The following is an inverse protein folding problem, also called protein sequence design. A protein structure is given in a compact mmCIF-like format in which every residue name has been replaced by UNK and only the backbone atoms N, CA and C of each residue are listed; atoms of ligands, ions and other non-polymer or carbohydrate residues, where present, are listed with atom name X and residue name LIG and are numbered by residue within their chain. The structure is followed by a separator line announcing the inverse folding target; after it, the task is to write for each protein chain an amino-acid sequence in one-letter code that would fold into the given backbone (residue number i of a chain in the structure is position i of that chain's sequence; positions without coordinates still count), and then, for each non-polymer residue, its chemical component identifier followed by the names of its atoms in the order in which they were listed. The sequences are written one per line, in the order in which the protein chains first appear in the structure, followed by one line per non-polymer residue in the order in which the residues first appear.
data_IF_505996221134
#
_entry.id   IF_505996221134
#
_cell.length_a   1.000
_cell.length_b   1.000
_cell.length_c   1.000
_cell.angle_alpha   90.00
_cell.angle_beta   90.00
_cell.angle_gamma   90.00
#
_symmetry.space_group_name_H-M   'P 1'
#
loop_
_entity.id
_entity.type
_entity.pdbx_description
1 polymer ?
#
# COMPACT_ATOMS: atom_id res chain seq x y z
N UNK A 1 1.06 -73.95 -47.13
CA UNK A 1 1.95 -73.59 -45.87
C UNK A 1 2.69 -71.99 -46.23
N UNK A 2 1.67 -70.99 -46.03
CA UNK A 2 2.03 -69.97 -46.94
C UNK A 2 2.81 -69.29 -45.96
N UNK A 3 4.18 -69.00 -46.93
CA UNK A 3 5.57 -68.59 -46.09
C UNK A 3 5.53 -67.19 -46.00
N UNK A 4 5.41 -66.38 -44.95
CA UNK A 4 4.93 -65.09 -45.27
C UNK A 4 6.43 -63.80 -45.60
N UNK A 5 6.81 -63.85 -46.00
CA UNK A 5 8.16 -62.83 -45.96
C UNK A 5 8.60 -62.04 -44.89
N UNK A 6 9.88 -62.17 -44.34
CA UNK A 6 9.85 -61.12 -43.29
C UNK A 6 10.10 -59.80 -43.59
N UNK A 7 10.35 -59.74 -44.74
CA UNK A 7 10.10 -57.77 -45.02
C UNK A 7 9.27 -57.41 -44.84
N UNK A 8 8.01 -58.75 -45.53
CA UNK A 8 6.07 -58.03 -45.76
C UNK A 8 5.85 -57.50 -44.28
N UNK A 9 6.55 -58.43 -43.13
CA UNK A 9 6.29 -57.83 -41.14
C UNK A 9 7.12 -56.33 -40.94
N UNK A 10 8.13 -56.32 -41.79
CA UNK A 10 9.03 -55.28 -41.59
C UNK A 10 8.03 -54.16 -42.17
N UNK A 11 7.46 -54.06 -43.08
CA UNK A 11 6.52 -53.10 -44.18
C UNK A 11 5.15 -52.94 -43.11
N UNK A 12 4.72 -53.78 -42.61
CA UNK A 12 3.66 -53.41 -41.39
C UNK A 12 3.90 -52.87 -40.36
N UNK A 13 4.61 -53.10 -39.78
CA UNK A 13 5.66 -52.60 -38.20
C UNK A 13 5.77 -51.02 -38.98
N UNK A 14 6.44 -50.76 -39.71
CA UNK A 14 6.40 -49.04 -40.30
C UNK A 14 5.07 -48.94 -40.24
N UNK A 15 4.36 -49.09 -40.95
CA UNK A 15 3.46 -48.69 -41.07
C UNK A 15 2.31 -48.40 -40.12
N UNK A 16 2.07 -49.26 -39.04
CA UNK A 16 1.70 -49.42 -37.88
C UNK A 16 2.33 -48.19 -37.16
N UNK A 17 3.93 -47.98 -37.02
CA UNK A 17 4.29 -47.04 -36.02
C UNK A 17 4.02 -45.55 -37.00
N UNK A 18 3.44 -45.35 -38.13
CA UNK A 18 3.76 -44.14 -38.61
C UNK A 18 2.29 -43.62 -38.45
N UNK A 19 1.28 -44.74 -38.28
CA UNK A 19 -0.19 -44.13 -37.85
C UNK A 19 -0.01 -44.26 -36.83
N UNK A 20 0.95 -44.83 -35.81
CA UNK A 20 0.80 -44.15 -34.51
C UNK A 20 1.44 -42.91 -34.11
N UNK A 21 2.06 -42.77 -34.50
CA UNK A 21 2.75 -40.79 -34.57
C UNK A 21 1.71 -39.99 -34.60
N UNK A 22 0.84 -40.75 -36.16
CA UNK A 22 0.15 -39.41 -36.55
C UNK A 22 -0.93 -39.12 -35.82
N UNK A 23 -1.45 -40.61 -35.03
CA UNK A 23 -2.50 -40.19 -34.09
C UNK A 23 -2.41 -39.64 -32.73
N UNK A 24 -0.80 -39.77 -32.33
CA UNK A 24 0.08 -38.49 -31.63
C UNK A 24 -0.16 -37.81 -31.11
N UNK A 25 0.29 -37.39 -32.41
CA UNK A 25 0.28 -36.33 -33.27
C UNK A 25 -1.46 -35.27 -33.41
N UNK A 26 -2.30 -35.90 -33.68
CA UNK A 26 -3.39 -35.74 -33.76
C UNK A 26 -4.24 -35.15 -32.52
N UNK A 27 -4.28 -36.25 -31.45
CA UNK A 27 -4.21 -36.04 -29.81
C UNK A 27 -3.84 -34.81 -29.02
N UNK A 28 -2.10 -34.72 -29.34
CA UNK A 28 -1.57 -33.71 -28.73
C UNK A 28 -2.26 -32.34 -29.26
N UNK A 29 -2.55 -32.57 -30.58
CA UNK A 29 -3.02 -30.98 -31.59
C UNK A 29 -4.38 -30.51 -31.07
N UNK A 30 -5.13 -31.88 -31.13
CA UNK A 30 -6.58 -31.91 -30.26
C UNK A 30 -6.81 -31.02 -28.74
N UNK A 31 -5.60 -31.59 -27.80
CA UNK A 31 -5.65 -31.54 -26.61
C UNK A 31 -4.95 -29.95 -26.34
N UNK A 32 -3.78 -29.25 -27.11
CA UNK A 32 -3.07 -28.10 -27.49
C UNK A 32 -4.22 -26.71 -27.66
N UNK A 33 -5.31 -27.35 -28.78
CA UNK A 33 -5.96 -26.46 -29.41
C UNK A 33 -7.57 -26.28 -29.08
N UNK A 34 -8.02 -26.37 -27.79
CA UNK A 34 -9.26 -26.25 -27.05
C UNK A 34 -9.28 -24.89 -26.95
N UNK A 35 -10.00 -24.19 -27.70
CA UNK A 35 -10.74 -23.09 -28.13
C UNK A 35 -11.38 -23.06 -27.14
N UNK A 36 -11.66 -21.40 -26.29
CA UNK A 36 -12.78 -21.75 -25.29
C UNK A 36 -14.22 -21.55 -25.90
N UNK A 37 -14.83 -21.95 -26.51
CA UNK A 37 -16.23 -22.44 -26.90
C UNK A 37 -17.37 -22.68 -25.67
N UNK A 38 -18.32 -21.86 -25.38
CA UNK A 38 -19.68 -21.61 -25.14
C UNK A 38 -20.04 -22.40 -24.94
N UNK A 39 -20.91 -22.63 -23.46
CA UNK A 39 -22.22 -22.98 -23.25
C UNK A 39 -22.07 -23.28 -21.60
N UNK A 40 -23.38 -23.37 -21.04
CA UNK A 40 -24.27 -23.04 -20.05
C UNK A 40 -23.75 -21.48 -19.34
N UNK A 41 -24.46 -20.59 -19.81
CA UNK A 41 -25.12 -19.66 -18.83
C UNK A 41 -25.82 -20.04 -17.55
N UNK A 42 -25.45 -20.95 -16.60
CA UNK A 42 -25.55 -20.70 -14.91
C UNK A 42 -25.94 -19.01 -14.64
N UNK A 43 -26.27 -18.42 -14.81
CA UNK A 43 -26.70 -17.34 -13.84
C UNK A 43 -26.27 -17.42 -12.65
N UNK A 44 -24.93 -17.61 -12.56
CA UNK A 44 -24.32 -17.05 -11.94
C UNK A 44 -24.52 -15.57 -11.64
N UNK A 45 -25.67 -15.46 -10.02
CA UNK A 45 -25.95 -14.40 -9.70
C UNK A 45 -24.71 -13.84 -9.34
N UNK A 46 -24.18 -12.93 -10.53
CA UNK A 46 -23.10 -12.19 -9.66
C UNK A 46 -23.18 -11.60 -8.41
N UNK A 47 -22.75 -12.18 -7.63
CA UNK A 47 -22.81 -12.24 -5.50
C UNK A 47 -22.11 -10.68 -6.05
N UNK A 48 -23.09 -9.42 -5.73
CA UNK A 48 -22.53 -8.06 -5.87
C UNK A 48 -21.01 -7.75 -5.59
N UNK A 49 -20.55 -7.43 -6.97
CA UNK A 49 -19.19 -7.29 -6.86
C UNK A 49 -18.44 -6.76 -5.53
N UNK A 50 -17.19 -7.66 -5.36
CA UNK A 50 -16.16 -6.74 -4.44
C UNK A 50 -16.21 -5.55 -4.19
N UNK A 51 -16.53 -5.04 -4.25
CA UNK A 51 -16.57 -3.21 -4.12
C UNK A 51 -15.03 -2.86 -3.51
N UNK A 52 -14.33 -2.88 -4.77
CA UNK A 52 -13.24 -2.23 -4.71
C UNK A 52 -13.27 -1.31 -3.65
N UNK A 53 -13.08 -1.02 -2.74
CA UNK A 53 -12.95 -0.07 -1.68
C UNK A 53 -12.36 1.52 -2.11
N UNK A 54 -12.87 2.36 -3.18
CA UNK A 54 -12.78 3.46 -2.99
C UNK A 54 -12.30 4.64 -2.15
N UNK A 55 -10.90 4.80 -1.38
CA UNK A 55 -10.49 5.48 -0.68
C UNK A 55 -10.05 6.38 -1.78
N UNK A 56 -10.48 8.25 -1.58
CA UNK A 56 -10.39 9.23 -2.55
C UNK A 56 -9.06 10.02 -1.82
N UNK A 57 -8.83 10.09 -0.63
CA UNK A 57 -8.44 11.04 0.24
C UNK A 57 -8.05 11.05 1.22
N UNK A 58 -6.74 11.36 1.79
CA UNK A 58 -6.06 10.60 2.95
C UNK A 58 -5.44 12.54 3.61
N UNK A 59 -5.99 12.71 4.77
CA UNK A 59 -5.24 13.88 5.50
C UNK A 59 -4.12 13.19 6.42
N UNK A 60 -3.01 13.49 6.77
CA UNK A 60 -2.40 13.20 7.89
C UNK A 60 -1.73 14.73 8.06
N UNK A 61 -2.37 14.50 9.83
CA UNK A 61 -1.09 15.24 10.67
C UNK A 61 -0.73 14.76 11.57
N UNK A 62 0.33 15.58 11.95
CA UNK A 62 1.40 15.39 13.48
C UNK A 62 1.54 16.35 14.10
N UNK A 63 2.22 16.38 15.36
CA UNK A 63 2.42 17.32 15.97
C UNK A 63 3.41 16.63 17.36
N UNK A 64 4.47 17.56 17.72
CA UNK A 64 5.50 16.93 18.88
C UNK A 64 4.62 17.60 20.47
N UNK A 65 4.76 16.62 20.93
CA UNK A 65 4.30 16.91 21.87
C UNK A 65 5.14 15.80 23.31
N UNK A 66 5.54 16.59 24.50
CA UNK A 66 6.23 15.40 25.56
C UNK A 66 7.31 14.76 24.87
N UNK A 67 8.11 15.15 23.46
CA UNK A 67 9.15 14.50 23.18
C UNK A 67 8.66 13.05 22.48
N UNK A 68 6.96 12.80 22.04
CA UNK A 68 6.86 12.03 21.08
C UNK A 68 5.87 12.64 20.15
N UNK A 69 5.54 12.11 19.14
CA UNK A 69 5.08 12.56 17.89
C UNK A 69 3.52 11.94 17.74
N UNK A 70 2.42 12.79 18.26
CA UNK A 70 0.74 12.41 17.99
C UNK A 70 0.62 12.55 16.60
N UNK A 71 0.31 11.79 16.27
CA UNK A 71 -0.67 11.13 14.51
C UNK A 71 -2.26 11.27 14.58
N UNK A 72 -2.27 12.20 13.73
CA UNK A 72 -4.20 12.02 13.53
C UNK A 72 -4.14 11.88 11.72
N UNK A 73 -4.56 10.47 11.43
CA UNK A 73 -5.03 10.23 10.14
C UNK A 73 -6.49 10.24 9.94
N UNK A 74 -6.97 10.46 8.65
CA UNK A 74 -8.36 10.81 8.13
C UNK A 74 -8.46 10.03 6.66
N UNK A 75 -9.11 8.93 6.96
CA UNK A 75 -9.38 8.48 5.39
C UNK A 75 -10.17 8.62 4.99
N UNK A 76 -10.87 9.27 3.87
CA UNK A 76 -11.98 9.60 3.06
C UNK A 76 -12.22 8.41 2.10
N UNK A 77 -13.68 8.09 1.92
CA UNK A 77 -13.87 7.01 1.24
C UNK A 77 -15.30 7.36 -0.01
N UNK A 78 -15.77 6.84 -0.95
CA UNK A 78 -16.70 6.59 -1.67
C UNK A 78 -18.14 6.80 -0.45
N UNK A 79 -19.06 7.21 -1.02
CA UNK A 79 -20.72 6.92 0.34
C UNK A 79 -20.64 5.40 0.40
N UNK A 80 -20.51 4.66 -0.77
CA UNK A 80 -21.28 3.32 -0.61
C UNK A 80 -20.21 2.35 -0.99
N UNK A 81 -19.06 2.80 -0.46
CA UNK A 81 -17.44 2.18 0.32
C UNK A 81 -17.30 2.07 2.01
N UNK A 82 -17.78 3.29 2.07
CA UNK A 82 -17.88 3.66 3.55
C UNK A 82 -18.92 2.81 4.41
N UNK A 83 -20.34 2.57 3.67
CA UNK A 83 -21.76 1.91 3.84
C UNK A 83 -20.75 0.19 4.13
N UNK A 84 -20.19 -0.26 2.83
CA UNK A 84 -19.24 -1.38 2.60
C UNK A 84 -19.02 -2.10 4.02
N UNK A 85 -17.99 -0.99 4.49
CA UNK A 85 -16.52 -0.89 5.18
C UNK A 85 -17.69 -0.91 7.21
N UNK A 86 -18.71 0.03 6.90
CA UNK A 86 -19.28 -0.48 8.12
C UNK A 86 -20.00 -1.74 8.42
N UNK A 87 -21.12 -2.18 7.44
CA UNK A 87 -21.52 -3.28 6.96
C UNK A 87 -20.10 -4.45 7.65
N UNK A 88 -18.90 -4.23 7.13
CA UNK A 88 -18.22 -5.54 7.16
C UNK A 88 -17.05 -4.94 8.30
N UNK A 89 -17.51 -4.09 9.58
CA UNK A 89 -16.48 -3.44 10.22
C UNK A 89 -14.92 -4.43 10.75
N UNK A 90 -15.25 -5.47 11.35
CA UNK A 90 -14.04 -6.23 12.21
C UNK A 90 -13.10 -6.40 11.20
N UNK A 91 -13.55 -6.65 9.77
CA UNK A 91 -12.60 -7.15 8.64
C UNK A 91 -11.91 -6.04 8.70
N UNK A 92 -12.59 -4.64 8.02
CA UNK A 92 -11.82 -3.20 7.49
C UNK A 92 -10.52 -2.51 8.60
N UNK A 93 -11.39 -2.98 9.76
CA UNK A 93 -10.79 -2.16 11.58
C UNK A 93 -9.41 -3.40 10.99
N UNK A 94 -9.31 -4.73 11.18
CA UNK A 94 -8.11 -5.32 10.72
C UNK A 94 -7.36 -5.28 9.50
N UNK A 95 -8.06 -4.78 8.97
CA UNK A 95 -7.24 -4.68 7.57
C UNK A 95 -6.37 -2.85 7.60
N UNK A 96 -7.04 -2.03 8.30
CA UNK A 96 -6.36 -0.76 8.64
C UNK A 96 -5.48 -1.04 9.39
N UNK A 97 -5.74 -1.59 10.49
CA UNK A 97 -4.55 -1.77 11.54
C UNK A 97 -3.44 -2.69 11.09
N UNK A 98 -4.01 -3.35 10.08
CA UNK A 98 -2.29 -3.53 9.46
C UNK A 98 -1.84 -3.02 8.38
N UNK A 99 -2.34 -2.15 7.81
CA UNK A 99 -2.24 -0.44 7.28
C UNK A 99 -1.43 0.12 8.20
N UNK A 100 -1.74 0.14 8.98
CA UNK A 100 -1.43 1.24 9.77
C UNK A 100 0.25 0.93 10.72
N UNK A 101 0.23 -0.52 10.96
CA UNK A 101 1.45 -1.66 11.55
C UNK A 101 2.63 -1.00 10.76
N UNK A 102 2.76 -0.48 9.32
CA UNK A 102 3.80 -0.39 8.49
C UNK A 102 3.98 1.06 8.46
N UNK A 103 3.89 1.77 9.12
CA UNK A 103 3.90 3.21 9.63
C UNK A 103 4.89 3.21 10.59
N UNK A 104 5.76 2.47 10.36
CA UNK A 104 6.89 2.50 11.78
C UNK A 104 8.26 2.32 11.38
N UNK A 105 9.62 2.71 11.83
CA UNK A 105 10.89 1.80 11.48
C UNK A 105 11.51 1.73 13.10
N UNK A 106 12.39 1.46 12.94
CA UNK A 106 13.28 0.29 13.99
C UNK A 106 13.62 0.82 15.20
N UNK A 107 13.71 2.05 15.16
CA UNK A 107 13.90 3.15 16.44
C UNK A 107 12.65 3.49 17.01
N UNK A 108 11.33 3.05 16.19
CA UNK A 108 10.14 3.91 16.83
C UNK A 108 9.26 2.87 17.16
N UNK A 109 7.83 3.44 18.20
CA UNK A 109 6.49 2.46 18.04
C UNK A 109 5.80 2.98 18.07
N UNK A 110 4.11 2.41 17.76
CA UNK A 110 3.25 3.22 17.86
C UNK A 110 2.59 2.76 19.14
N UNK A 111 1.83 3.64 19.90
CA UNK A 111 1.25 3.46 20.85
C UNK A 111 0.35 3.98 20.66
N UNK A 112 -1.37 3.69 21.81
CA UNK A 112 -2.53 4.37 22.22
C UNK A 112 -3.19 4.62 20.80
N UNK A 113 -3.39 3.25 20.23
CA UNK A 113 -3.96 3.10 18.57
C UNK A 113 -5.31 3.50 18.75
N UNK A 114 -6.50 4.39 18.07
CA UNK A 114 -7.36 4.72 17.94
C UNK A 114 -7.61 4.93 16.53
N UNK A 115 -9.26 4.00 16.29
CA UNK A 115 -9.62 4.00 14.91
C UNK A 115 -11.21 4.01 15.29
N UNK A 116 -11.68 5.09 14.65
CA UNK A 116 -12.92 5.25 14.78
C UNK A 116 -13.99 6.01 13.10
N UNK A 117 -14.95 5.33 13.21
CA UNK A 117 -15.62 5.42 11.68
C UNK A 117 -16.33 7.20 12.14
N UNK A 118 -16.54 7.98 11.15
CA UNK A 118 -17.18 9.27 11.83
C UNK A 118 -18.51 9.28 10.08
N UNK A 119 -19.26 8.93 10.42
CA UNK A 119 -20.45 8.71 9.41
C UNK A 119 -20.65 9.92 8.78
N UNK A 120 -20.74 10.91 9.73
CA UNK A 120 -20.90 12.81 8.70
C UNK A 120 -20.32 12.87 7.65
N UNK A 121 -19.31 12.45 7.82
CA UNK A 121 -17.90 12.20 6.37
C UNK A 121 -17.75 11.41 5.52
N UNK A 122 -18.27 10.79 5.74
CA UNK A 122 -17.99 8.80 5.31
C UNK A 122 -16.30 8.44 5.07
N UNK A 123 -15.94 9.34 6.66
CA UNK A 123 -14.31 8.62 6.89
C UNK A 123 -14.30 8.07 8.11
N UNK A 124 -13.11 7.19 8.00
CA UNK A 124 -12.39 6.84 9.24
C UNK A 124 -10.95 7.60 9.82
N UNK A 125 -11.51 8.17 11.09
CA UNK A 125 -10.60 8.66 11.94
C UNK A 125 -9.43 7.86 12.44
N UNK A 126 -7.98 7.74 12.43
CA UNK A 126 -6.69 7.47 13.08
C UNK A 126 -6.23 8.14 13.66
N UNK A 127 -5.81 7.72 14.95
CA UNK A 127 -5.04 8.26 15.83
C UNK A 127 -4.11 7.53 16.42
N UNK A 128 -2.75 8.08 16.94
CA UNK A 128 -1.89 7.16 17.08
C UNK A 128 -0.62 8.04 17.85
N UNK A 129 0.05 7.46 18.80
CA UNK A 129 1.38 7.96 19.29
C UNK A 129 2.28 7.59 19.00
N UNK A 130 3.42 8.14 18.58
CA UNK A 130 4.79 7.34 17.84
C UNK A 130 6.00 7.72 19.29
N UNK A 131 6.43 7.08 20.13
CA UNK A 131 7.38 6.86 20.56
C UNK A 131 8.86 6.60 19.92
N UNK A 132 9.63 7.29 20.51
CA UNK A 132 11.50 7.03 19.95
C UNK A 132 11.95 7.95 18.98
N UNK A 133 10.63 8.46 18.23
CA UNK A 133 10.33 9.05 17.28
C UNK A 133 11.35 10.64 17.32
N UNK A 134 11.49 11.28 18.46
CA UNK A 134 11.45 12.59 18.92
C UNK A 134 13.09 12.22 19.79
N UNK A 135 14.55 12.72 19.95
CA UNK A 135 15.55 12.96 20.21
C UNK A 135 16.20 14.20 20.55
N UNK A 136 16.66 14.70 22.07
CA UNK A 136 17.28 15.46 22.25
C UNK A 136 18.70 15.41 23.25
N UNK A 137 19.86 15.82 22.66
CA UNK A 137 21.28 16.02 22.75
C UNK A 137 22.28 17.82 22.51
N UNK A 138 22.54 17.80 23.61
CA UNK A 138 23.01 18.89 24.07
C UNK A 138 22.48 20.74 23.50
N UNK A 139 21.00 20.35 24.17
CA UNK A 139 20.10 21.56 23.86
C UNK A 139 19.30 21.76 22.50
N UNK A 140 20.27 20.52 21.15
CA UNK A 140 18.88 20.08 20.15
C UNK A 140 18.07 19.38 19.91
N UNK A 141 17.10 19.46 20.11
CA UNK A 141 15.91 18.63 19.01
C UNK A 141 15.80 18.02 17.94
N UNK A 142 15.69 17.18 17.73
CA UNK A 142 15.48 16.28 16.73
C UNK A 142 14.59 15.19 16.77
N UNK A 143 13.72 15.42 15.51
CA UNK A 143 12.81 14.03 14.96
C UNK A 143 12.94 13.30 13.56
N UNK A 144 12.92 12.08 13.25
CA UNK A 144 12.22 11.47 12.75
C UNK A 144 10.89 11.06 12.11
N UNK A 145 11.13 10.93 10.64
CA UNK A 145 9.62 10.84 10.12
C UNK A 145 9.83 10.25 9.02
N UNK A 146 10.87 9.11 9.23
CA UNK A 146 10.78 8.27 7.72
C UNK A 146 9.92 7.13 8.61
N UNK A 147 9.41 7.05 9.15
CA UNK A 147 8.17 6.23 9.56
C UNK A 147 6.92 6.87 9.10
N UNK A 148 6.65 7.88 8.52
CA UNK A 148 5.82 8.30 8.00
C UNK A 148 6.12 8.19 6.75
N UNK A 149 7.06 8.28 6.10
CA UNK A 149 7.67 9.00 4.45
C UNK A 149 7.95 7.54 3.94
N UNK A 150 8.47 6.90 4.58
CA UNK A 150 8.99 5.58 3.88
C UNK A 150 7.42 4.98 3.56
N UNK A 151 6.98 4.55 3.86
CA UNK A 151 5.77 4.03 3.41
C UNK A 151 4.55 4.25 2.49
N UNK A 152 4.86 5.86 2.47
CA UNK A 152 4.15 6.52 1.22
C UNK A 152 5.39 6.95 0.24
N UNK A 153 6.16 6.24 -0.10
CA UNK A 153 7.58 6.79 -0.96
C UNK A 153 7.59 8.09 -1.02
N UNK A 154 7.56 8.88 0.11
CA UNK A 154 7.88 10.26 0.35
C UNK A 154 9.36 10.69 0.90
N UNK A 155 9.95 11.45 0.51
CA UNK A 155 11.06 12.32 0.90
C UNK A 155 10.72 14.00 1.05
N UNK A 156 11.61 14.57 2.37
CA UNK A 156 10.79 16.28 2.41
C UNK A 156 11.36 16.90 1.23
N UNK A 157 12.66 16.76 0.94
CA UNK A 157 13.28 17.61 -0.40
C UNK A 157 13.12 17.27 -2.03
N UNK A 158 13.03 15.81 -2.11
CA UNK A 158 12.89 15.50 -3.42
C UNK A 158 11.35 15.37 -3.41
N UNK A 159 10.57 15.41 -2.96
CA UNK A 159 9.21 15.67 -3.20
C UNK A 159 8.48 16.82 -2.87
N UNK A 160 9.44 17.95 -2.27
CA UNK A 160 9.18 19.51 -2.12
C UNK A 160 8.38 20.14 -1.59
N UNK A 161 8.65 19.64 -0.11
CA UNK A 161 7.72 19.67 0.73
C UNK A 161 7.65 21.34 1.22
N UNK A 162 6.73 21.66 0.89
CA UNK A 162 6.42 23.55 1.58
C UNK A 162 7.52 23.95 3.13
N UNK A 163 8.01 24.32 3.15
CA UNK A 163 8.96 24.72 3.90
C UNK A 163 7.74 26.27 5.37
N UNK A 164 7.79 26.10 6.60
CA UNK A 164 7.45 27.08 7.09
C UNK A 164 8.45 27.62 8.11
N UNK A 165 7.81 28.40 9.32
CA UNK A 165 8.73 28.35 10.25
C UNK A 165 8.08 27.70 11.79
N UNK A 166 7.18 27.13 11.53
CA UNK A 166 6.46 25.84 12.23
C UNK A 166 5.66 24.73 11.77
N UNK A 167 5.98 24.69 10.38
CA UNK A 167 5.15 23.17 9.82
C UNK A 167 6.33 22.55 8.49
N UNK A 168 6.10 21.68 8.24
CA UNK A 168 6.15 21.24 6.66
C UNK A 168 5.01 20.53 6.36
N UNK A 169 4.54 20.90 5.06
CA UNK A 169 3.59 20.48 4.54
C UNK A 169 3.47 20.19 2.92
N UNK A 170 2.77 19.28 2.58
CA UNK A 170 2.86 18.24 0.89
C UNK A 170 1.14 17.98 0.87
N UNK A 171 0.89 18.50 -0.42
CA UNK A 171 -0.07 17.99 -0.94
C UNK A 171 -0.25 17.29 -2.16
N UNK A 172 -0.41 15.79 -2.69
CA UNK A 172 -0.16 15.45 -3.57
C UNK A 172 -1.04 14.12 -4.14
N UNK A 173 -1.18 13.31 -4.84
CA UNK A 173 -1.55 12.19 -5.64
C UNK A 173 -0.70 10.94 -5.42
N UNK A 174 -0.61 9.86 -4.21
CA UNK A 174 -0.13 8.72 -4.38
C UNK A 174 -1.36 7.48 -4.36
N UNK A 175 -0.97 6.78 -5.57
CA UNK A 175 -2.00 5.84 -6.10
C UNK A 175 -2.81 6.08 -6.60
N UNK A 176 -3.50 7.14 -7.07
CA UNK A 176 -4.68 7.46 -7.27
C UNK A 176 -5.75 8.33 -6.15
N UNK A 177 -4.86 8.31 -4.89
CA UNK A 177 -5.60 8.77 -3.40
C UNK A 177 -4.57 10.26 -3.10
N UNK A 178 -6.03 11.42 -2.86
CA UNK A 178 -5.38 12.65 -2.90
C UNK A 178 -4.83 12.65 -1.24
N UNK A 179 -3.57 12.92 -1.11
CA UNK A 179 -2.99 13.36 0.35
C UNK A 179 -2.79 15.05 0.55
N UNK A 180 -3.27 15.18 1.92
CA UNK A 180 -2.49 16.35 2.40
C UNK A 180 -1.99 16.26 3.70
N UNK A 181 -0.52 16.32 3.83
CA UNK A 181 0.10 16.31 4.55
C UNK A 181 0.87 17.43 5.60
N UNK A 182 0.89 17.41 7.03
CA UNK A 182 0.62 18.44 7.76
C UNK A 182 1.70 18.30 8.90
N UNK A 183 2.90 18.41 8.60
CA UNK A 183 4.14 18.16 10.18
C UNK A 183 4.09 19.38 10.88
N UNK A 184 3.29 19.30 11.69
CA UNK A 184 3.36 20.49 13.09
C UNK A 184 4.66 20.61 13.47
N UNK A 185 5.51 21.86 13.69
CA UNK A 185 6.93 21.65 14.17
C UNK A 185 7.00 22.65 14.88
N UNK A 186 7.27 22.84 16.55
CA UNK A 186 8.09 23.71 17.33
C UNK A 186 7.97 25.15 16.69
N UNK A 187 7.27 26.38 16.49
CA UNK A 187 7.66 27.75 15.76
C UNK A 187 8.85 28.14 16.10
N UNK A 188 9.49 28.25 15.15
CA UNK A 188 10.91 28.83 15.08
C UNK A 188 10.77 30.46 14.59
N UNK A 189 11.92 31.21 14.85
CA UNK A 189 12.06 32.47 13.90
C UNK A 189 12.38 32.51 12.44
N UNK A 190 12.71 31.41 11.73
CA UNK A 190 13.61 30.93 10.67
C UNK A 190 12.44 29.84 10.46
N UNK A 191 12.29 29.49 8.94
CA UNK A 191 11.78 28.54 8.45
C UNK A 191 12.43 27.31 8.41
N UNK A 192 12.11 26.14 8.88
CA UNK A 192 12.73 24.67 8.27
C UNK A 192 13.21 24.32 7.00
N UNK A 193 14.03 24.64 6.64
CA UNK A 193 15.03 24.94 5.28
C UNK A 193 15.81 23.68 5.40
N UNK A 194 16.12 23.04 3.92
CA UNK A 194 16.70 21.57 3.92
C UNK A 194 18.10 22.16 4.39
N UNK A 195 18.91 21.31 4.55
CA UNK A 195 20.09 21.65 5.10
C UNK A 195 20.59 22.95 6.29
N UNK A 196 18.97 23.30 6.96
CA UNK A 196 19.84 24.89 7.89
C UNK A 196 20.37 23.88 8.79
N UNK A 197 21.27 24.60 9.50
CA UNK A 197 22.38 24.56 9.83
C UNK A 197 21.33 24.24 11.41
N UNK A 198 20.66 25.31 12.40
CA UNK A 198 20.29 25.13 13.54
C UNK A 198 18.84 25.16 13.93
N UNK A 199 18.10 25.47 12.49
CA UNK A 199 16.86 25.12 12.04
C UNK A 199 16.61 24.62 11.04
N UNK A 200 15.97 23.07 10.68
CA UNK A 200 16.21 22.78 9.42
C UNK A 200 15.68 21.27 8.94
N UNK A 201 15.57 20.54 8.05
CA UNK A 201 15.63 19.29 7.52
C UNK A 201 16.33 18.47 6.70
N UNK A 202 16.55 17.30 6.61
CA UNK A 202 16.90 17.10 5.22
C UNK A 202 16.18 15.74 4.76
N UNK A 203 16.70 14.60 4.26
CA UNK A 203 15.14 13.57 3.78
C UNK A 203 14.23 12.78 4.49
N UNK A 204 14.19 12.67 5.78
CA UNK A 204 13.00 12.74 6.83
C UNK A 204 13.18 12.99 7.95
N UNK A 205 14.77 13.79 8.44
CA UNK A 205 14.82 14.33 9.80
C UNK A 205 14.53 15.76 9.92
N UNK A 206 14.26 16.08 10.87
CA UNK A 206 14.13 17.81 11.14
C UNK A 206 14.42 18.00 12.30
N UNK A 207 15.07 19.29 13.00
CA UNK A 207 15.96 19.72 14.04
C UNK A 207 15.83 20.95 14.08
N UNK A 208 15.69 21.37 15.47
CA UNK A 208 15.44 22.65 15.92
C UNK A 208 16.49 23.04 17.78
N UNK A 209 16.99 23.93 17.78
CA UNK A 209 17.01 24.03 19.00
C UNK A 209 15.58 23.84 20.03
N UNK A 210 16.37 22.98 21.18
CA UNK A 210 14.82 22.57 22.29
C UNK A 210 15.22 23.90 23.18
N UNK A 211 13.71 23.94 23.28
CA UNK A 211 12.69 25.12 24.51
C UNK A 211 13.50 24.56 25.52
N UNK A 212 13.75 25.52 26.78
CA UNK A 212 13.94 24.93 28.11
C UNK A 212 13.12 24.68 28.88
#
# INVERSE_FOLDING_TARGET
MVRVDKRFYGYIVVIILVLAVGLLAQIYYSNVYIKPGIENQVEIKTTKSELMIHEFKRVIETKIKDNRIVCTMIIYYSKESFNSILDNWNKYFSLITKNISKFKEASTSIEDLNIRCQSSSSSVLIYFIVDGAVSKYNGRCTATYLWLLRPLGLDFIEDHFNEYNDRLTWTGTINGVKYNITILLPRQNVPYIAWGESVGHCHGHVWWPCQS
#
